data_IF_502037030081
#
_entry.id   IF_502037030081
#
_cell.length_a   1.000
_cell.length_b   1.000
_cell.length_c   1.000
_cell.angle_alpha   90.00
_cell.angle_beta   90.00
_cell.angle_gamma   90.00
#
_symmetry.space_group_name_H-M   'P 1'
#
loop_
_entity.id
_entity.type
_entity.pdbx_description
1 polymer ?
#
# COMPACT_ATOMS: atom_id res chain seq x y z
N UNK A 1 13.00 -0.79 9.44
CA UNK A 1 14.02 -1.42 8.72
C UNK A 1 14.90 -0.71 9.10
N UNK A 2 14.99 0.97 9.32
CA UNK A 2 16.44 2.07 9.37
C UNK A 2 17.10 1.38 10.66
N UNK A 3 16.30 1.37 11.54
CA UNK A 3 16.40 1.07 12.96
C UNK A 3 17.05 0.03 13.26
N UNK A 4 16.99 -1.02 12.35
CA UNK A 4 17.62 -2.93 12.14
C UNK A 4 19.01 -1.75 11.28
N UNK A 5 18.70 -1.67 10.91
CA UNK A 5 20.59 -1.45 10.00
C UNK A 5 21.35 -0.13 10.23
N UNK A 6 20.64 0.83 10.62
CA UNK A 6 21.92 1.49 11.76
C UNK A 6 22.60 1.15 12.05
N UNK A 7 22.45 0.97 13.94
CA UNK A 7 23.28 0.44 14.42
C UNK A 7 24.27 -0.87 14.11
N UNK A 8 23.99 -1.51 13.10
CA UNK A 8 24.67 -2.52 12.40
C UNK A 8 25.76 -2.12 11.23
N UNK A 9 25.38 -0.88 10.82
CA UNK A 9 26.40 -0.73 9.40
C UNK A 9 25.99 -1.27 8.30
N UNK A 10 24.65 -1.91 8.47
CA UNK A 10 24.02 -1.89 6.95
C UNK A 10 23.40 -0.81 6.06
N UNK A 11 23.96 -0.91 4.69
CA UNK A 11 23.66 0.04 4.06
C UNK A 11 22.23 -0.17 4.20
N UNK A 12 20.82 0.75 4.42
CA UNK A 12 19.53 0.67 4.28
C UNK A 12 19.15 0.95 2.73
N UNK A 13 20.07 1.21 1.81
CA UNK A 13 19.88 1.80 0.28
C UNK A 13 20.05 0.18 -0.31
N UNK A 14 20.61 -1.11 0.33
CA UNK A 14 20.91 -2.17 -0.57
C UNK A 14 19.88 -3.01 0.16
N UNK A 15 19.27 -2.88 0.80
CA UNK A 15 18.03 -3.46 1.20
C UNK A 15 16.86 -3.18 0.35
N UNK A 16 16.21 -4.73 -0.11
CA UNK A 16 15.17 -4.96 -1.67
C UNK A 16 14.02 -5.39 -0.29
N UNK A 17 12.80 -4.64 -0.33
CA UNK A 17 11.67 -5.22 0.07
C UNK A 17 10.45 -5.14 -0.87
N UNK A 18 9.88 -6.13 -1.09
CA UNK A 18 8.55 -6.27 -2.22
C UNK A 18 7.01 -6.69 -0.66
N UNK A 19 6.54 -5.90 -1.35
CA UNK A 19 5.02 -6.17 -0.42
C UNK A 19 3.98 -6.79 -1.75
N UNK A 20 3.32 -7.68 -1.42
CA UNK A 20 2.34 -8.42 -2.41
C UNK A 20 1.25 -8.61 -0.91
N UNK A 21 -0.33 -8.01 -1.77
CA UNK A 21 -1.49 -7.82 -1.33
C UNK A 21 -2.50 -8.55 -1.64
N UNK A 22 -3.31 -9.74 -0.89
CA UNK A 22 -4.32 -10.87 -1.92
C UNK A 22 -5.75 -9.83 -1.51
N UNK A 23 -6.25 -9.80 -2.38
CA UNK A 23 -7.70 -9.79 -2.32
C UNK A 23 -8.71 -10.43 -2.15
N UNK A 24 -9.69 -10.21 -1.30
CA UNK A 24 -10.61 -10.58 -1.03
C UNK A 24 -12.16 -10.10 -1.20
N UNK A 25 -12.67 -10.84 -1.57
CA UNK A 25 -14.36 -10.53 -1.89
C UNK A 25 -15.32 -10.85 -1.19
N UNK A 26 -16.39 -9.54 -0.62
CA UNK A 26 -17.58 -9.61 -0.12
C UNK A 26 -16.90 -9.73 1.41
N UNK A 27 -17.22 -9.39 2.20
CA UNK A 27 -16.68 -7.27 1.65
C UNK A 27 -15.35 -7.73 0.89
N UNK A 28 -15.02 -6.02 0.23
CA UNK A 28 -13.54 -6.26 -0.12
C UNK A 28 -12.99 -5.60 0.77
N UNK A 29 -11.45 -6.32 0.80
CA UNK A 29 -10.44 -5.88 1.57
C UNK A 29 -9.33 -6.70 1.12
N UNK A 30 -8.24 -6.72 1.74
CA UNK A 30 -6.75 -7.28 2.00
C UNK A 30 -7.38 -7.90 2.68
N UNK A 31 -6.90 -9.29 2.22
CA UNK A 31 -6.75 -10.35 3.27
C UNK A 31 -6.03 -11.04 3.65
N UNK A 32 -4.35 -10.86 2.95
CA UNK A 32 -3.38 -11.27 3.28
C UNK A 32 -2.68 -10.19 2.91
N UNK A 33 -1.06 -9.96 3.61
CA UNK A 33 -0.26 -8.97 2.72
C UNK A 33 1.02 -9.90 3.19
N UNK A 34 1.84 -10.13 2.20
CA UNK A 34 2.96 -10.55 2.48
C UNK A 34 4.30 -9.64 2.21
N UNK A 35 5.14 -9.76 3.12
CA UNK A 35 6.39 -9.04 3.13
C UNK A 35 7.53 -9.70 2.55
N UNK A 36 8.61 -9.29 1.70
CA UNK A 36 9.70 -10.40 1.25
C UNK A 36 10.95 -8.96 2.04
N UNK A 37 11.72 -9.73 2.62
CA UNK A 37 13.20 -8.53 3.20
C UNK A 37 14.03 -9.42 2.25
N UNK A 38 14.92 -8.93 1.38
CA UNK A 38 16.11 -9.21 1.10
C UNK A 38 17.06 -8.22 1.58
N UNK A 39 17.81 -9.09 1.97
CA UNK A 39 19.31 -8.72 2.62
C UNK A 39 20.76 -8.91 1.54
N UNK A 40 21.47 -7.64 1.31
CA UNK A 40 22.34 -8.13 0.58
C UNK A 40 23.57 -8.86 1.15
N UNK A 41 23.28 -9.52 2.59
CA UNK A 41 24.11 -10.21 3.63
C UNK A 41 23.95 -11.43 4.27
N UNK A 42 24.45 -12.64 4.55
CA UNK A 42 23.77 -13.86 5.37
C UNK A 42 24.17 -13.03 6.96
N UNK A 43 22.98 -13.24 7.69
CA UNK A 43 22.61 -13.32 8.77
C UNK A 43 22.78 -14.27 9.55
N UNK A 44 23.67 -14.17 11.06
CA UNK A 44 23.10 -15.37 11.77
C UNK A 44 21.96 -15.28 12.56
N UNK A 45 21.62 -16.70 13.12
CA UNK A 45 19.76 -16.68 13.45
C UNK A 45 19.90 -15.85 14.55
N UNK A 46 20.88 -14.93 15.56
CA UNK A 46 20.64 -13.84 16.02
C UNK A 46 19.90 -12.73 15.50
N UNK A 47 21.00 -12.19 14.63
CA UNK A 47 20.41 -11.24 13.85
C UNK A 47 19.34 -11.77 12.81
N UNK A 48 19.20 -12.51 12.61
CA UNK A 48 17.80 -13.36 11.76
C UNK A 48 16.70 -12.62 12.96
N UNK A 49 16.56 -13.21 13.92
CA UNK A 49 15.73 -13.61 14.78
C UNK A 49 14.99 -12.17 15.16
N UNK A 50 16.65 -10.90 15.18
CA UNK A 50 16.19 -10.00 15.94
C UNK A 50 16.19 -8.74 14.62
N UNK A 51 15.98 -8.98 13.22
CA UNK A 51 15.02 -8.33 12.04
C UNK A 51 13.76 -8.95 12.07
N UNK A 52 13.41 -10.04 11.94
CA UNK A 52 12.43 -10.59 12.57
C UNK A 52 11.25 -9.75 13.18
N UNK A 53 11.79 -9.43 14.40
CA UNK A 53 11.07 -8.92 15.44
C UNK A 53 10.73 -7.22 14.97
N UNK A 54 11.85 -7.16 14.12
CA UNK A 54 11.89 -5.68 13.48
C UNK A 54 10.53 -5.45 12.85
N UNK A 55 10.71 -6.16 11.63
CA UNK A 55 9.58 -6.59 10.54
C UNK A 55 8.42 -6.90 11.33
N UNK A 56 8.10 -7.58 12.30
CA UNK A 56 6.71 -7.56 12.87
C UNK A 56 6.52 -6.50 13.68
N UNK A 57 7.10 -5.05 13.83
CA UNK A 57 6.38 -4.55 14.25
C UNK A 57 6.64 -3.15 13.06
N UNK A 58 6.52 -3.56 12.21
CA UNK A 58 6.14 -2.76 10.70
C UNK A 58 4.83 -1.91 10.97
N UNK A 59 5.10 -0.42 9.94
CA UNK A 59 4.12 0.13 10.09
C UNK A 59 2.54 -0.02 10.10
N UNK A 60 2.75 -1.10 9.23
CA UNK A 60 1.70 -1.72 8.63
C UNK A 60 1.21 -2.92 9.63
N UNK A 61 1.39 -3.49 10.17
CA UNK A 61 1.07 -4.36 11.39
C UNK A 61 0.60 -3.78 12.10
N UNK A 62 1.33 -2.48 12.84
CA UNK A 62 0.97 -1.71 13.74
C UNK A 62 -0.20 -0.73 13.59
N UNK A 63 -0.83 -0.46 12.07
CA UNK A 63 -1.87 0.47 11.40
C UNK A 63 -2.99 -0.72 11.69
N UNK A 64 -2.87 -1.92 11.26
CA UNK A 64 -3.78 -3.57 11.10
C UNK A 64 -4.34 -3.72 12.45
N UNK A 65 -3.27 -3.53 13.79
CA UNK A 65 -3.50 -3.78 15.35
C UNK A 65 -4.54 -2.57 15.68
N UNK A 66 -4.02 -1.41 15.30
CA UNK A 66 -4.33 -0.13 15.80
C UNK A 66 -5.29 0.69 15.21
N UNK A 67 -6.16 0.06 14.18
CA UNK A 67 -7.02 0.65 13.24
C UNK A 67 -6.78 2.15 12.93
N UNK A 68 -6.48 2.99 12.55
CA UNK A 68 -6.41 4.55 12.27
C UNK A 68 -7.98 5.20 12.29
N UNK A 69 -8.68 5.98 12.66
CA UNK A 69 -9.72 6.81 12.66
C UNK A 69 -9.36 7.03 10.54
N UNK A 70 -10.58 6.33 9.86
CA UNK A 70 -10.58 6.78 8.48
C UNK A 70 -11.74 7.85 8.51
N UNK A 71 -11.19 9.10 7.67
CA UNK A 71 -12.09 10.05 7.30
C UNK A 71 -12.52 10.28 5.63
N UNK A 72 -13.57 10.18 5.58
CA UNK A 72 -13.82 9.94 3.79
C UNK A 72 -14.48 11.57 3.51
N UNK A 73 -14.27 12.38 2.68
CA UNK A 73 -14.72 13.36 2.47
C UNK A 73 -15.01 13.51 1.02
N UNK A 74 -16.01 13.35 0.46
CA UNK A 74 -17.04 13.55 -1.02
C UNK A 74 -17.48 15.09 -1.29
N UNK A 75 -16.50 15.88 -1.84
CA UNK A 75 -16.51 16.93 -3.06
C UNK A 75 -16.85 16.51 -4.20
N UNK A 76 -18.81 16.90 -4.36
CA UNK A 76 -18.67 16.93 -5.79
C UNK A 76 -19.93 17.85 -6.46
N UNK A 77 -19.53 18.95 -7.65
CA UNK A 77 -20.42 20.15 -8.12
C UNK A 77 -21.98 18.96 -8.19
N UNK A 78 -22.80 19.54 -7.72
CA UNK A 78 -24.60 19.22 -7.95
C UNK A 78 -24.44 19.60 -9.04
N UNK A 79 -24.92 18.98 -10.31
CA UNK A 79 -25.39 19.26 -11.46
C UNK A 79 -26.50 20.06 -11.59
N UNK A 80 -26.66 21.00 -11.33
CA UNK A 80 -27.91 21.87 -11.89
C UNK A 80 -28.48 21.35 -12.65
N UNK A 81 -29.30 21.22 -12.84
CA UNK A 81 -31.27 20.25 -13.38
C UNK A 81 -31.64 21.74 -14.38
N UNK A 82 -31.08 21.70 -15.43
CA UNK A 82 -31.15 22.35 -16.49
C UNK A 82 -32.21 22.28 -17.14
N UNK A 83 -33.62 22.30 -16.84
CA UNK A 83 -34.76 21.78 -17.83
C UNK A 83 -34.83 22.33 -18.58
N UNK A 84 -34.46 22.18 -20.07
CA UNK A 84 -33.97 23.30 -21.26
C UNK A 84 -33.74 22.63 -22.56
N UNK A 85 -34.22 21.57 -23.37
CA UNK A 85 -33.20 20.99 -24.47
C UNK A 85 -32.74 21.68 -25.39
N UNK A 86 -31.23 21.73 -25.46
CA UNK A 86 -30.26 21.94 -26.36
C UNK A 86 -29.26 20.60 -27.11
N UNK A 87 -29.69 20.38 -28.61
CA UNK A 87 -29.02 19.54 -29.03
C UNK A 87 -27.37 19.15 -29.08
N UNK A 88 -26.77 17.95 -29.23
CA UNK A 88 -25.64 17.65 -28.69
C UNK A 88 -23.80 18.11 -30.09
N UNK A 89 -23.00 18.18 -29.59
CA UNK A 89 -22.19 17.39 -30.40
C UNK A 89 -20.87 18.10 -29.57
N UNK A 90 -20.52 16.66 -29.08
CA UNK A 90 -18.60 17.10 -29.53
C UNK A 90 -18.20 15.58 -28.84
N UNK A 91 -17.77 14.61 -29.19
CA UNK A 91 -16.84 13.04 -29.13
C UNK A 91 -15.51 13.86 -28.26
N UNK A 92 -14.94 12.70 -27.12
CA UNK A 92 -13.64 12.49 -27.07
C UNK A 92 -13.97 10.87 -26.33
N UNK A 93 -13.50 9.79 -26.81
CA UNK A 93 -13.20 8.75 -26.17
C UNK A 93 -12.00 8.56 -25.28
N UNK A 94 -11.92 8.19 -24.47
CA UNK A 94 -10.41 8.25 -23.55
C UNK A 94 -10.13 6.25 -23.58
N UNK A 95 -9.37 5.73 -23.84
CA UNK A 95 -8.74 4.42 -23.61
C UNK A 95 -8.56 4.10 -22.29
N UNK A 96 -8.62 2.70 -22.26
CA UNK A 96 -9.24 1.53 -20.68
C UNK A 96 -7.76 1.44 -20.23
N UNK A 97 -7.78 1.82 -19.35
CA UNK A 97 -6.02 1.40 -18.72
C UNK A 97 -6.14 -0.27 -18.54
N UNK A 98 -5.41 -1.28 -19.18
CA UNK A 98 -4.88 -2.12 -19.44
C UNK A 98 -4.10 -2.76 -17.93
N UNK A 99 -4.48 -3.08 -16.57
CA UNK A 99 -3.65 -3.77 -15.65
C UNK A 99 -3.77 -4.80 -16.23
N UNK A 100 -2.57 -5.62 -16.52
CA UNK A 100 -2.15 -7.24 -16.35
C UNK A 100 -1.23 -7.27 -14.90
#
# INVERSE_FOLDING_TARGET
MAQFCEPRHLDSDAVEIEVEGDLMHNPGRIGAITVKVALPVELDEDRLKALLRTVSHCTIHNTLTAAPDIRVHVETPVAAISGGSGSATATRERPEPQWR
#
